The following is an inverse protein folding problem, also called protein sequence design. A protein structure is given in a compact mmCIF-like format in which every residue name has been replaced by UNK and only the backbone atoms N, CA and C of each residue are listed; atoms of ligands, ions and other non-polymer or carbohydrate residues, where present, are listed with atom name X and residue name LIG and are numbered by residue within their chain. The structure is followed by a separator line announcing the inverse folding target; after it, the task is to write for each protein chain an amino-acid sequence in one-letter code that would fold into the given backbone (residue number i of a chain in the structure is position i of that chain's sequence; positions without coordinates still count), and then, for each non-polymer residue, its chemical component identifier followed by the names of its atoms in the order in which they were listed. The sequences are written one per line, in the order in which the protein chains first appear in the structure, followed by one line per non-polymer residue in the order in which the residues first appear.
data_IF_888279092138
#
_entry.id   IF_888279092138
#
_cell.length_a   1.000
_cell.length_b   1.000
_cell.length_c   1.000
_cell.angle_alpha   90.00
_cell.angle_beta   90.00
_cell.angle_gamma   90.00
#
_symmetry.space_group_name_H-M   'P 1'
#
loop_
_entity.id
_entity.type
_entity.pdbx_description
1 polymer ?
#
# COMPACT_ATOMS: atom_id res chain seq x y z
N UNK A 1 15.53 9.39 -5.77
CA UNK A 1 14.80 10.45 -5.49
C UNK A 1 13.52 10.12 -6.40
N UNK A 2 12.21 9.61 -5.47
CA UNK A 2 10.73 9.49 -6.46
C UNK A 2 10.07 10.90 -5.74
N UNK A 3 9.99 11.47 -7.85
CA UNK A 3 9.56 12.12 -7.94
C UNK A 3 7.98 12.62 -7.42
N UNK A 4 7.72 13.04 -6.72
CA UNK A 4 6.30 12.72 -5.95
C UNK A 4 5.73 14.08 -5.64
N UNK A 5 5.26 15.02 -6.08
CA UNK A 5 4.42 16.44 -5.79
C UNK A 5 3.46 16.20 -4.35
N UNK A 6 4.05 17.07 -3.78
CA UNK A 6 3.01 17.23 -2.27
C UNK A 6 2.21 17.00 -2.48
N UNK A 7 1.22 18.02 -3.26
CA UNK A 7 -0.05 17.76 -3.44
C UNK A 7 -0.80 16.98 -3.66
N UNK A 8 -0.33 15.72 -4.38
CA UNK A 8 -0.93 14.67 -5.07
C UNK A 8 -0.58 13.76 -3.73
N UNK A 9 0.69 13.37 -3.61
CA UNK A 9 0.79 12.91 -2.29
C UNK A 9 -0.09 13.11 -0.89
N UNK A 10 -0.70 14.05 -0.84
CA UNK A 10 -1.87 15.06 -0.01
C UNK A 10 -2.96 14.64 -0.42
N UNK A 11 -3.43 14.40 -1.64
CA UNK A 11 -4.63 14.17 -1.96
C UNK A 11 -4.95 12.83 -1.94
N UNK A 12 -4.13 11.76 -1.71
CA UNK A 12 -3.91 10.29 -1.98
C UNK A 12 -3.40 9.93 -0.63
N UNK A 13 -3.56 10.84 0.61
CA UNK A 13 -3.51 10.19 1.99
C UNK A 13 -4.52 9.65 2.39
N UNK A 14 -5.59 9.76 1.94
CA UNK A 14 -7.58 9.19 2.19
C UNK A 14 -7.59 8.06 0.92
N UNK A 15 -6.93 8.23 0.05
CA UNK A 15 -7.16 6.75 -1.00
C UNK A 15 -6.81 5.07 0.05
N UNK A 16 -7.47 4.14 0.15
CA UNK A 16 -7.19 3.26 0.83
C UNK A 16 -7.60 1.99 -0.52
N UNK A 17 -6.06 1.48 -0.37
CA UNK A 17 -6.34 0.23 -1.39
C UNK A 17 -7.62 -1.07 -0.33
N UNK A 18 -8.31 -1.43 -1.36
CA UNK A 18 -9.82 -2.22 -0.71
C UNK A 18 -8.94 -3.34 0.64
N UNK A 19 -7.92 -3.96 -0.14
CA UNK A 19 -7.24 -5.42 1.00
C UNK A 19 -6.69 -4.62 2.11
N UNK A 20 -6.36 -3.69 2.54
CA UNK A 20 -5.55 -2.25 3.29
C UNK A 20 -6.86 -1.41 4.12
N UNK A 21 -7.51 -1.36 3.69
CA UNK A 21 -9.06 -0.46 4.04
C UNK A 21 -8.78 -1.03 5.86
N UNK A 22 -9.39 -1.86 6.00
CA UNK A 22 -9.54 -2.45 7.36
C UNK A 22 -8.32 -1.86 8.06
N UNK A 23 -7.04 -2.35 7.40
CA UNK A 23 -6.08 -1.83 8.60
C UNK A 23 -5.72 -0.53 8.72
N UNK A 24 -6.48 0.73 7.59
CA UNK A 24 -6.48 1.87 7.49
C UNK A 24 -4.83 2.48 7.34
N UNK A 25 -4.54 2.20 6.01
CA UNK A 25 -3.37 2.29 5.49
C UNK A 25 -3.37 2.72 4.47
N UNK A 26 -2.88 4.01 3.71
CA UNK A 26 -2.78 4.74 2.50
C UNK A 26 -1.94 4.28 1.53
N UNK A 27 -2.55 4.53 0.21
CA UNK A 27 -2.19 4.03 -0.69
C UNK A 27 -0.45 4.92 -1.22
N UNK A 28 -0.39 5.65 -0.17
CA UNK A 28 0.99 6.13 0.26
C UNK A 28 1.62 5.42 1.02
N UNK A 29 1.01 5.21 2.37
CA UNK A 29 2.09 5.04 3.40
C UNK A 29 2.06 3.38 2.98
N UNK A 30 1.79 2.64 1.64
CA UNK A 30 2.31 1.69 1.62
C UNK A 30 3.09 1.17 0.45
N UNK A 31 3.45 2.94 -0.17
CA UNK A 31 4.47 2.90 -1.26
C UNK A 31 3.85 2.76 -2.57
N UNK A 32 2.72 2.75 -2.48
CA UNK A 32 2.26 2.17 -4.00
C UNK A 32 2.72 3.12 -5.00
N UNK A 33 2.46 4.74 -4.66
CA UNK A 33 3.05 5.58 -5.44
C UNK A 33 4.52 5.42 -6.13
N UNK A 34 4.75 5.40 -7.14
CA UNK A 34 6.12 4.94 -7.75
C UNK A 34 6.17 6.53 -8.11
N UNK A 35 5.62 7.37 -9.02
CA UNK A 35 5.73 8.75 -10.04
C UNK A 35 5.21 9.58 -9.52
N UNK A 36 4.83 11.25 -9.63
CA UNK A 36 3.22 11.90 -9.62
C UNK A 36 4.06 13.24 -10.34
N UNK A 37 4.22 13.13 -11.71
CA UNK A 37 4.40 14.34 -12.51
C UNK A 37 3.37 15.28 -13.05
N UNK A 38 3.62 16.57 -12.77
CA UNK A 38 2.53 17.75 -13.47
C UNK A 38 3.46 18.01 -14.58
N UNK A 39 2.65 18.20 -15.77
CA UNK A 39 2.94 19.03 -16.89
C UNK A 39 2.99 20.80 -16.88
N UNK A 40 3.68 21.26 -17.63
CA UNK A 40 3.13 22.83 -17.99
C UNK A 40 1.86 22.99 -18.54
N UNK A 41 1.16 22.45 -18.56
CA UNK A 41 -0.38 22.47 -19.06
C UNK A 41 -1.35 21.78 -18.12
N UNK A 42 -0.71 21.50 -16.98
CA UNK A 42 -1.65 21.34 -15.53
C UNK A 42 -1.74 19.90 -15.14
N UNK A 43 -1.78 18.76 -16.85
CA UNK A 43 -2.45 17.46 -16.85
C UNK A 43 -1.18 16.77 -15.34
N UNK A 44 -1.66 15.96 -14.87
CA UNK A 44 -0.75 15.06 -13.77
C UNK A 44 -1.04 13.69 -14.15
N UNK A 45 0.33 12.85 -14.35
CA UNK A 45 0.29 11.59 -15.00
C UNK A 45 1.30 10.73 -13.22
N UNK A 46 0.50 9.78 -13.18
CA UNK A 46 0.73 9.40 -11.80
C UNK A 46 1.01 7.92 -12.16
N UNK A 47 1.94 6.81 -11.85
CA UNK A 47 2.54 5.60 -11.95
C UNK A 47 2.01 5.16 -10.97
N UNK A 48 1.34 3.87 -10.58
CA UNK A 48 1.31 3.30 -9.29
C UNK A 48 1.72 1.75 -9.28
N UNK A 49 2.11 1.51 -8.48
CA UNK A 49 3.16 -0.27 -8.21
C UNK A 49 1.70 -0.89 -7.39
N UNK A 50 1.72 -2.56 -7.71
CA UNK A 50 0.57 -3.17 -7.13
C UNK A 50 1.73 -4.27 -6.58
N UNK A 51 0.90 -4.29 -5.40
CA UNK A 51 1.86 -5.23 -4.09
C UNK A 51 1.87 -7.13 -4.64
N UNK A 52 0.78 -7.22 -5.45
CA UNK A 52 0.19 -8.85 -5.83
C UNK A 52 -0.21 -8.45 -7.14
N UNK A 53 0.78 -9.06 -8.25
CA UNK A 53 0.54 -9.37 -9.27
C UNK A 53 -0.72 -10.24 -9.82
N UNK A 54 -2.12 -9.14 -10.42
CA UNK A 54 -3.29 -9.53 -10.56
C UNK A 54 -4.18 -9.33 -9.30
N UNK A 55 -4.31 -7.64 -8.83
CA UNK A 55 -5.45 -7.72 -8.04
C UNK A 55 -6.81 -6.97 -8.56
N UNK A 56 -8.04 -8.06 -8.86
CA UNK A 56 -9.23 -7.92 -8.89
C UNK A 56 -9.71 -6.31 -8.78
N UNK A 57 -8.86 -5.81 -7.65
CA UNK A 57 -9.78 -4.79 -6.86
C UNK A 57 -8.83 -3.27 -7.31
N UNK A 58 -7.63 -3.76 -8.18
CA UNK A 58 -6.67 -2.95 -8.63
C UNK A 58 -7.27 -1.26 -9.47
N UNK A 59 -7.97 -1.97 -10.11
CA UNK A 59 -9.16 -0.89 -11.07
C UNK A 59 -9.93 0.26 -10.15
N UNK A 60 -10.48 -0.49 -9.30
CA UNK A 60 -11.25 0.56 -8.17
C UNK A 60 -10.07 1.43 -7.65
N UNK A 61 -9.16 0.91 -6.92
CA UNK A 61 -7.85 1.83 -6.75
C UNK A 61 -7.82 2.84 -7.41
N UNK A 62 -7.29 2.64 -8.68
CA UNK A 62 -6.84 3.70 -9.78
C UNK A 62 -8.13 4.71 -10.02
N UNK A 63 -9.16 4.34 -10.79
CA UNK A 63 -10.54 4.92 -10.36
C UNK A 63 -10.66 5.95 -9.19
N UNK A 64 -10.12 5.81 -8.12
CA UNK A 64 -10.36 6.39 -7.11
C UNK A 64 -9.46 7.26 -7.24
N UNK A 65 -7.60 6.69 -6.93
CA UNK A 65 -6.74 8.07 -7.65
C UNK A 65 -7.13 8.79 -8.39
N UNK A 66 -7.29 8.82 -9.49
CA UNK A 66 -7.77 8.97 -11.04
C UNK A 66 -8.66 10.65 -10.14
N UNK A 67 -9.91 10.39 -9.67
CA UNK A 67 -10.92 10.80 -9.31
C UNK A 67 -10.42 12.12 -8.27
N UNK A 68 -9.72 11.89 -7.25
CA UNK A 68 -8.88 12.47 -6.46
C UNK A 68 -7.94 13.49 -6.70
N UNK A 69 -6.91 13.05 -7.81
CA UNK A 69 -6.08 13.98 -8.68
C UNK A 69 -7.03 15.12 -9.27
N UNK A 70 -8.03 14.78 -10.32
CA UNK A 70 -8.92 15.40 -10.82
C UNK A 70 -9.50 16.87 -10.53
N UNK A 71 -9.76 16.40 -8.92
CA UNK A 71 -10.15 17.17 -8.00
C UNK A 71 -8.97 18.10 -7.10
N UNK A 72 -7.81 18.14 -7.83
CA UNK A 72 -6.75 19.05 -6.90
C UNK A 72 -6.65 20.41 -8.08
N UNK A 73 -7.37 21.72 -7.05
CA UNK A 73 -7.27 22.61 -8.05
C UNK A 73 -5.86 22.94 -9.07
N UNK A 74 -5.79 23.26 -9.78
CA UNK A 74 -4.94 23.61 -11.15
C UNK A 74 -4.56 21.99 -11.80
N UNK A 75 -5.33 20.66 -11.91
CA UNK A 75 -5.13 20.07 -12.68
C UNK A 75 -6.02 20.33 -13.68
N UNK A 76 -5.54 19.72 -14.95
CA UNK A 76 -6.42 20.12 -15.97
C UNK A 76 -6.96 18.91 -16.42
N UNK A 77 -6.25 17.25 -16.61
CA UNK A 77 -5.97 16.55 -17.05
C UNK A 77 -5.18 15.41 -15.56
N UNK A 78 -6.23 14.40 -15.72
CA UNK A 78 -5.24 13.14 -14.58
C UNK A 78 -5.11 11.76 -15.56
N UNK A 79 -4.20 11.10 -15.36
CA UNK A 79 -3.68 10.18 -15.90
C UNK A 79 -2.93 9.19 -14.71
N UNK A 80 -3.89 8.19 -14.35
CA UNK A 80 -3.10 6.73 -13.80
C UNK A 80 -3.34 5.68 -14.17
N UNK A 81 -1.44 5.03 -14.21
CA UNK A 81 -1.21 3.83 -14.67
C UNK A 81 -0.32 3.06 -13.94
N UNK A 82 -0.37 1.67 -14.15
CA UNK A 82 -0.08 0.48 -13.35
C UNK A 82 1.15 0.06 -14.28
N UNK A 83 2.20 0.48 -12.89
CA UNK A 83 4.05 -0.03 -13.54
C UNK A 83 4.12 -1.38 -13.39
N UNK A 84 4.54 -2.10 -14.16
CA UNK A 84 4.55 -3.44 -14.34
C UNK A 84 6.12 -4.01 -13.90
N UNK A 85 7.10 -3.27 -14.78
CA UNK A 85 7.92 -3.31 -15.07
C UNK A 85 9.00 -3.35 -13.50
N UNK A 86 8.54 -2.63 -12.49
CA UNK A 86 8.84 -2.76 -11.31
C UNK A 86 8.42 -3.34 -10.28
N UNK A 87 9.18 -3.80 -9.27
CA UNK A 87 8.61 -4.92 -8.17
C UNK A 87 8.49 -4.10 -6.95
N UNK A 88 7.24 -4.18 -6.56
CA UNK A 88 6.75 -3.63 -5.04
C UNK A 88 7.99 -3.96 -4.16
N UNK A 89 8.07 -3.39 -2.98
CA UNK A 89 8.66 -4.19 -2.20
C UNK A 89 8.81 -3.48 -1.03
N UNK A 90 8.60 -4.62 0.46
CA UNK A 90 8.24 -3.89 2.04
C UNK A 90 9.24 -2.41 2.21
N UNK A 91 10.70 -2.16 1.73
CA UNK A 91 11.56 -0.62 1.80
C UNK A 91 10.63 0.62 1.55
N UNK A 92 9.59 -0.05 0.61
CA UNK A 92 8.37 1.77 0.30
C UNK A 92 7.67 1.88 0.85
N UNK A 93 7.50 1.06 2.52
CA UNK A 93 6.38 1.25 2.72
C UNK A 93 6.76 2.15 3.90
N UNK A 94 5.98 3.20 4.43
CA UNK A 94 6.16 3.96 5.52
C UNK A 94 6.35 3.30 7.25
N UNK A 95 7.16 3.95 7.63
CA UNK A 95 7.23 3.57 9.30
C UNK A 95 6.19 2.99 9.89
N UNK A 96 4.99 3.85 9.57
CA UNK A 96 4.14 3.68 9.92
C UNK A 96 3.12 2.39 9.79
N UNK A 97 2.93 2.13 8.36
CA UNK A 97 2.62 1.34 7.36
C UNK A 97 3.29 -0.33 7.95
N UNK A 98 4.84 0.15 7.87
CA UNK A 98 5.40 -1.37 8.73
C UNK A 98 5.35 -1.48 10.11
N UNK A 99 4.88 -0.64 11.21
CA UNK A 99 4.36 -0.87 12.02
C UNK A 99 2.59 -1.54 11.97
N UNK A 100 1.94 -1.10 11.49
CA UNK A 100 0.46 -1.52 11.30
C UNK A 100 0.86 -3.15 10.44
N UNK A 101 1.53 -3.50 9.73
CA UNK A 101 1.57 -4.76 8.66
C UNK A 101 2.81 -6.04 9.46
N UNK A 102 3.24 -5.17 10.29
CA UNK A 102 4.54 -6.32 11.56
C UNK A 102 3.50 -7.53 11.55
N UNK A 103 3.36 -8.63 10.82
CA UNK A 103 3.12 -9.68 11.27
C UNK A 103 3.81 -10.79 12.20
N UNK A 104 5.45 -10.55 11.86
CA UNK A 104 6.15 -11.06 13.09
C UNK A 104 6.82 -9.85 13.45
N UNK A 105 7.39 -10.39 14.90
CA UNK A 105 8.78 -9.93 15.32
C UNK A 105 9.94 -9.94 14.22
N UNK A 106 10.99 -9.87 14.96
CA UNK A 106 12.40 -9.69 13.89
C UNK A 106 12.96 -10.92 14.21
N UNK A 107 13.11 -12.31 13.59
CA UNK A 107 13.61 -13.06 13.52
C UNK A 107 14.91 -13.84 14.80
N UNK A 108 15.98 -12.60 14.45
CA UNK A 108 16.68 -12.23 15.78
C UNK A 108 16.26 -11.83 17.31
N UNK A 109 14.83 -11.38 17.29
CA UNK A 109 14.28 -11.14 18.33
C UNK A 109 13.42 -12.13 18.85
N UNK A 110 13.05 -13.33 17.88
CA UNK A 110 12.27 -14.47 18.46
C UNK A 110 13.34 -15.43 18.96
N UNK A 111 13.61 -15.69 20.63
CA UNK A 111 14.92 -16.66 20.91
C UNK A 111 14.19 -18.04 21.16
N UNK A 112 12.87 -17.97 20.99
CA UNK A 112 11.99 -18.93 21.29
C UNK A 112 10.40 -19.06 20.26
N UNK A 113 10.15 -20.27 20.23
CA UNK A 113 9.09 -20.41 19.45
C UNK A 113 7.60 -20.09 20.37
N UNK A 114 8.26 -20.80 21.24
CA UNK A 114 6.75 -21.01 22.17
C UNK A 114 6.19 -19.70 23.07
N UNK A 115 7.28 -18.83 23.47
CA UNK A 115 7.22 -17.61 24.00
C UNK A 115 6.84 -16.54 23.14
N UNK A 116 6.87 -16.97 21.87
CA UNK A 116 6.33 -16.12 20.56
C UNK A 116 4.90 -16.16 20.15
N UNK A 117 4.28 -17.64 20.63
CA UNK A 117 2.91 -18.21 20.34
C UNK A 117 2.60 -17.67 21.72
N UNK A 118 3.07 -17.65 23.07
CA UNK A 118 2.55 -17.45 24.31
C UNK A 118 2.06 -16.19 24.14
N UNK A 119 2.58 -14.99 23.31
CA UNK A 119 2.54 -13.52 23.56
C UNK A 119 1.77 -13.31 22.57
N UNK A 120 1.55 -13.93 21.50
CA UNK A 120 0.78 -13.77 20.16
C UNK A 120 -0.23 -15.22 19.66
N UNK A 121 -0.99 -14.88 20.90
CA UNK A 121 -2.10 -16.05 20.60
C UNK A 121 -2.97 -15.71 19.47
N UNK A 122 -3.06 -16.54 18.06
CA UNK A 122 -3.69 -16.38 17.15
C UNK A 122 -5.50 -16.51 17.23
N UNK A 123 -5.69 -15.86 16.43
CA UNK A 123 -7.06 -15.84 16.36
C UNK A 123 -7.64 -17.19 16.18
N UNK A 124 -8.45 -17.60 16.59
CA UNK A 124 -9.10 -19.11 16.84
C UNK A 124 -9.77 -19.50 15.89
N UNK A 125 -9.83 -19.36 14.30
CA UNK A 125 -10.24 -19.65 13.16
C UNK A 125 -9.27 -20.49 12.86
N UNK A 126 -7.94 -20.77 12.95
CA UNK A 126 -7.09 -21.12 12.18
C UNK A 126 -6.72 -22.74 12.82
N UNK A 127 -6.81 -23.24 14.41
CA UNK A 127 -7.09 -24.50 15.25
C UNK A 127 -7.95 -25.67 14.66
N UNK A 128 -8.44 -25.47 13.46
CA UNK A 128 -9.17 -26.57 12.87
C UNK A 128 -8.87 -27.45 11.21
N UNK A 129 -7.51 -27.93 12.17
CA UNK A 129 -7.20 -29.04 11.33
C UNK A 129 -5.88 -29.87 11.53
N UNK A 130 -5.85 -30.65 12.56
CA UNK A 130 -5.20 -32.08 12.58
C UNK A 130 -3.95 -31.66 13.53
N UNK A 131 -3.59 -32.77 14.30
CA UNK A 131 -3.04 -32.86 15.36
C UNK A 131 -1.97 -34.04 14.49
N UNK A 132 -1.17 -34.80 15.38
CA UNK A 132 0.10 -35.62 14.96
C UNK A 132 -0.26 -37.05 14.84
N UNK A 133 0.44 -37.79 14.03
CA UNK A 133 0.52 -39.11 13.21
C UNK A 133 0.32 -40.11 14.16
#
# INVERSE_FOLDING_TARGET
MRNVLPQVSAALQDVYDPCCREKGISVVDMGLLHTAAQDDSGAVRVELLLTSGWCPFASKVLLEVEDRIAAIPGVTESEVEIVWDTAWTTDRMSEAARRKLRFLPDPAQVTSRDDYLAAHPAPMSILSSGGPS
#
